data_IF_433302443571
#
_entry.id   IF_433302443571
#
_cell.length_a   1.000
_cell.length_b   1.000
_cell.length_c   1.000
_cell.angle_alpha   90.00
_cell.angle_beta   90.00
_cell.angle_gamma   90.00
#
_symmetry.space_group_name_H-M   'P 1'
#
loop_
_entity.id
_entity.type
_entity.pdbx_description
1 polymer ?
#
# COMPACT_ATOMS: atom_id res chain seq x y z
N UNK A 1 -5.04 -6.77 21.63
CA UNK A 1 -5.77 -7.43 20.27
C UNK A 1 -8.10 -7.39 20.02
N UNK A 2 -8.15 -7.02 21.58
CA UNK A 2 -9.59 -7.06 21.53
C UNK A 2 -10.30 -6.33 21.20
N UNK A 3 -9.57 -4.74 21.91
CA UNK A 3 -9.81 -3.69 21.55
C UNK A 3 -10.36 -3.02 19.91
N UNK A 4 -9.70 -3.51 19.26
CA UNK A 4 -9.55 -3.44 17.70
C UNK A 4 -11.01 -3.74 17.02
N UNK A 5 -11.40 -4.80 17.71
CA UNK A 5 -13.11 -5.51 17.37
C UNK A 5 -14.46 -4.36 16.81
N UNK A 6 -14.61 -3.32 17.93
CA UNK A 6 -15.71 -2.76 17.62
C UNK A 6 -15.46 -1.73 16.31
N UNK A 7 -14.36 -1.33 15.54
CA UNK A 7 -13.47 -0.33 15.05
C UNK A 7 -13.58 -1.21 13.50
N UNK A 8 -13.37 -2.36 13.16
CA UNK A 8 -13.41 -3.21 11.94
C UNK A 8 -14.90 -3.24 11.34
N UNK A 9 -16.11 -2.70 12.18
CA UNK A 9 -17.47 -3.05 12.28
C UNK A 9 -17.34 -1.50 11.62
N UNK A 10 -16.98 -0.24 11.97
CA UNK A 10 -17.22 1.01 11.16
C UNK A 10 -16.95 0.57 10.00
N UNK A 11 -15.87 0.35 9.27
CA UNK A 11 -15.44 -0.09 8.05
C UNK A 11 -16.21 -0.97 7.27
N UNK A 12 -17.16 -1.45 7.28
CA UNK A 12 -18.37 -1.95 6.86
C UNK A 12 -19.03 -1.13 6.22
N UNK A 13 -18.84 0.05 6.70
CA UNK A 13 -19.92 1.35 5.66
C UNK A 13 -18.77 2.13 4.36
N UNK A 14 -17.35 1.89 4.28
CA UNK A 14 -16.69 2.57 3.22
C UNK A 14 -16.09 1.20 2.75
N UNK A 15 -16.16 -0.26 2.38
CA UNK A 15 -16.23 -1.36 2.15
C UNK A 15 -15.60 -1.23 0.55
N UNK A 16 -16.15 -0.16 -0.43
CA UNK A 16 -15.77 0.27 -1.61
C UNK A 16 -14.75 0.86 -2.14
N UNK A 17 -14.26 1.73 -1.24
CA UNK A 17 -13.41 2.45 -1.22
C UNK A 17 -12.13 1.93 -1.18
N UNK A 18 -12.16 1.05 -0.01
CA UNK A 18 -11.02 0.08 0.62
C UNK A 18 -10.73 -0.97 -0.07
N UNK A 19 -11.77 -1.58 -0.77
CA UNK A 19 -11.43 -2.62 -1.66
C UNK A 19 -10.91 -1.85 -2.68
N UNK A 20 -11.37 -0.85 -3.29
CA UNK A 20 -10.63 -0.19 -4.83
C UNK A 20 -9.26 -0.09 -4.18
N UNK A 21 -9.01 0.71 -3.08
CA UNK A 21 -7.67 1.14 -2.95
C UNK A 21 -6.54 0.16 -3.35
N UNK A 22 -7.10 -0.96 -2.35
CA UNK A 22 -6.28 -2.24 -2.22
C UNK A 22 -5.87 -3.20 -3.71
N UNK A 23 -7.51 -3.16 -4.87
CA UNK A 23 -7.40 -3.43 -6.22
C UNK A 23 -6.49 -2.81 -6.69
N UNK A 24 -6.31 -1.67 -6.81
CA UNK A 24 -5.49 -0.42 -7.51
C UNK A 24 -4.05 -0.68 -7.22
N UNK A 25 -3.25 -0.96 -6.16
CA UNK A 25 -2.47 -1.25 -5.55
C UNK A 25 -1.97 -2.54 -6.13
N UNK A 26 -2.66 -3.45 -5.87
CA UNK A 26 -2.67 -4.98 -6.38
C UNK A 26 -2.04 -5.00 -8.13
N UNK A 27 -3.11 -4.18 -9.10
CA UNK A 27 -2.91 -3.92 -10.00
C UNK A 27 -1.82 -2.92 -10.50
N UNK A 28 -1.79 -2.06 -9.68
CA UNK A 28 0.23 -1.15 -9.82
C UNK A 28 0.91 -2.05 -9.82
N UNK A 29 1.25 -2.98 -8.86
CA UNK A 29 2.19 -3.79 -8.48
C UNK A 29 2.54 -4.69 -9.57
N UNK A 30 1.10 -5.12 -10.26
CA UNK A 30 1.55 -6.08 -11.24
C UNK A 30 1.72 -5.89 -12.74
N UNK A 31 1.14 -4.36 -12.45
CA UNK A 31 1.76 -3.93 -14.00
C UNK A 31 3.01 -3.34 -13.76
N UNK A 32 3.33 -3.01 -12.53
CA UNK A 32 5.53 -2.80 -12.52
C UNK A 32 5.81 -4.09 -12.84
N UNK A 33 5.65 -5.46 -12.19
CA UNK A 33 6.40 -6.56 -12.84
C UNK A 33 6.28 -7.15 -13.87
N UNK A 34 4.92 -6.55 -14.56
CA UNK A 34 5.19 -7.28 -15.63
C UNK A 34 5.96 -6.54 -16.93
N UNK A 35 5.79 -5.03 -16.49
CA UNK A 35 6.57 -3.85 -17.33
C UNK A 35 8.06 -4.52 -16.89
N UNK A 36 8.88 -5.06 -16.26
CA UNK A 36 10.16 -5.58 -15.54
C UNK A 36 10.35 -6.90 -16.31
N UNK A 37 9.18 -7.68 -16.42
CA UNK A 37 9.77 -8.81 -17.22
C UNK A 37 9.46 -8.93 -18.85
N UNK A 38 8.08 -7.90 -18.95
CA UNK A 38 8.27 -8.09 -20.70
C UNK A 38 9.26 -7.32 -20.88
N UNK A 39 10.09 -5.86 -20.48
CA UNK A 39 10.98 -5.23 -20.73
C UNK A 39 12.60 -6.01 -20.71
N UNK A 40 12.65 -7.43 -19.52
CA UNK A 40 13.78 -7.99 -19.91
C UNK A 40 13.75 -9.06 -20.59
N UNK A 41 12.75 -9.83 -21.05
CA UNK A 41 12.55 -10.75 -21.99
C UNK A 41 12.61 -10.23 -23.58
N UNK A 42 12.13 -8.40 -23.48
CA UNK A 42 12.17 -8.17 -24.56
C UNK A 42 13.51 -7.90 -25.39
N UNK A 43 14.51 -7.27 -23.95
CA UNK A 43 15.63 -7.19 -24.17
C UNK A 43 16.81 -8.02 -24.76
N UNK A 44 16.30 -9.53 -24.04
CA UNK A 44 17.03 -10.35 -24.67
C UNK A 44 16.91 -11.09 -25.85
N UNK A 45 14.99 -11.22 -25.98
CA UNK A 45 15.12 -11.51 -27.10
C UNK A 45 15.73 -10.48 -28.41
N UNK A 46 15.60 -9.16 -28.80
CA UNK A 46 16.23 -8.24 -29.39
C UNK A 46 17.82 -8.58 -29.58
N UNK A 47 18.16 -8.65 -28.39
CA UNK A 47 19.78 -9.26 -28.75
C UNK A 47 20.09 -10.51 -29.49
N UNK A 48 19.51 -11.35 -29.07
CA UNK A 48 19.45 -12.95 -29.32
C UNK A 48 19.11 -12.89 -31.01
N UNK A 49 17.86 -11.61 -31.54
CA UNK A 49 17.49 -11.70 -33.19
C UNK A 49 18.69 -10.85 -34.06
N UNK A 50 19.29 -9.63 -33.22
CA UNK A 50 20.20 -9.11 -33.84
C UNK A 50 22.01 -9.99 -34.30
N UNK A 51 21.67 -10.84 -33.21
CA UNK A 51 23.12 -11.89 -33.33
C UNK A 51 22.54 -12.73 -34.77
N UNK A 52 21.71 -13.31 -34.28
CA UNK A 52 21.02 -14.41 -35.76
C UNK A 52 20.97 -13.61 -37.27
N UNK A 53 20.80 -12.35 -37.04
CA UNK A 53 20.90 -11.36 -38.19
C UNK A 53 19.38 -11.03 -38.90
N UNK A 54 17.77 -11.91 -37.80
CA UNK A 54 16.68 -11.88 -38.16
C UNK A 54 16.27 -10.08 -38.17
N UNK A 55 16.13 -10.11 -39.92
CA UNK A 55 15.51 -8.61 -39.57
C UNK A 55 13.77 -8.32 -39.70
N UNK A 56 13.24 -9.79 -39.29
CA UNK A 56 11.44 -9.94 -39.51
C UNK A 56 11.08 -9.80 -37.90
N UNK A 57 12.11 -9.36 -37.05
CA UNK A 57 11.68 -9.65 -35.42
C UNK A 57 10.60 -8.40 -35.27
N UNK A 58 9.48 -8.92 -34.71
CA UNK A 58 8.80 -7.74 -34.19
C UNK A 58 8.33 -7.16 -32.86
N UNK A 59 9.20 -5.78 -33.00
CA UNK A 59 9.48 -4.99 -32.08
C UNK A 59 7.85 -4.25 -31.28
N UNK A 60 6.83 -3.79 -32.28
CA UNK A 60 6.00 -3.26 -31.80
C UNK A 60 5.02 -3.63 -30.46
N UNK A 61 4.52 -5.03 -31.21
CA UNK A 61 4.03 -5.84 -30.04
C UNK A 61 4.41 -5.78 -28.24
N UNK A 62 5.61 -6.35 -28.61
CA UNK A 62 6.01 -6.01 -27.10
C UNK A 62 6.23 -4.40 -26.58
N UNK A 63 7.17 -3.53 -27.18
CA UNK A 63 6.89 -2.35 -27.00
C UNK A 63 5.78 -1.54 -26.83
N UNK A 64 4.44 -2.23 -27.03
CA UNK A 64 3.01 -1.75 -27.37
C UNK A 64 2.75 -2.59 -25.57
N UNK A 65 2.88 -3.73 -25.59
CA UNK A 65 2.61 -4.01 -24.05
C UNK A 65 3.51 -3.51 -22.74
N UNK A 66 4.75 -2.95 -23.58
CA UNK A 66 5.50 -2.26 -22.13
C UNK A 66 4.99 -0.76 -21.89
N UNK A 67 4.49 -0.12 -22.77
CA UNK A 67 3.86 1.26 -22.57
C UNK A 67 2.51 0.81 -21.73
N UNK A 68 1.73 -0.16 -22.21
CA UNK A 68 0.36 -0.29 -21.87
C UNK A 68 0.58 -0.58 -20.52
N UNK A 69 1.79 -1.67 -20.30
CA UNK A 69 1.63 -1.57 -18.31
C UNK A 69 2.62 -0.25 -17.70
N UNK A 70 3.09 0.42 -18.42
CA UNK A 70 3.34 1.95 -17.58
C UNK A 70 2.46 2.71 -17.74
N UNK A 71 1.20 2.76 -18.35
CA UNK A 71 0.34 3.37 -18.23
C UNK A 71 -1.06 2.89 -17.13
N UNK A 72 -1.08 1.95 -17.54
CA UNK A 72 -1.78 1.03 -16.29
C UNK A 72 -1.11 1.22 -14.77
N UNK A 73 0.49 1.07 -14.60
CA UNK A 73 1.08 1.54 -13.56
C UNK A 73 0.81 2.86 -12.84
N UNK A 74 0.78 3.48 -13.70
CA UNK A 74 0.97 5.48 -13.35
C UNK A 74 -0.37 5.66 -13.50
N UNK A 75 -1.63 5.45 -13.63
CA UNK A 75 -2.89 5.68 -13.35
C UNK A 75 -3.30 4.98 -12.26
N UNK A 76 -3.11 3.37 -11.91
CA UNK A 76 -3.22 2.74 -11.07
C UNK A 76 -2.57 3.58 -9.87
N UNK A 77 -1.55 3.71 -9.93
CA UNK A 77 -0.75 4.55 -8.66
C UNK A 77 -1.49 6.19 -8.12
N UNK A 78 -2.11 6.76 -9.60
CA UNK A 78 -2.82 8.09 -9.20
C UNK A 78 -3.89 7.63 -8.51
N UNK A 79 -4.52 6.69 -8.83
CA UNK A 79 -5.81 6.67 -7.87
C UNK A 79 -5.89 6.31 -6.93
N UNK A 80 -4.61 5.12 -6.79
CA UNK A 80 -4.77 4.13 -5.03
C UNK A 80 -4.09 5.63 -4.26
N UNK A 81 -3.01 6.85 -5.07
CA UNK A 81 -3.03 8.17 -4.06
C UNK A 81 -3.85 8.85 -3.76
N UNK A 82 -4.90 9.15 -4.57
CA UNK A 82 -5.86 10.09 -4.40
C UNK A 82 -7.00 9.58 -3.25
N UNK A 83 -6.90 8.31 -3.36
CA UNK A 83 -8.05 7.92 -2.47
C UNK A 83 -6.96 7.65 -0.77
N UNK A 84 -6.05 7.02 -1.05
CA UNK A 84 -5.02 7.58 0.33
C UNK A 84 -5.25 9.19 0.93
N UNK A 85 -5.15 10.11 -0.10
CA UNK A 85 -4.88 11.84 0.02
C UNK A 85 -6.61 12.07 0.85
N UNK A 86 -7.72 11.67 -0.42
CA UNK A 86 -8.86 11.60 0.61
C UNK A 86 -9.13 11.52 2.20
N UNK A 87 -8.44 10.15 2.27
CA UNK A 87 -8.60 9.95 3.42
C UNK A 87 -7.74 10.67 4.65
N UNK A 88 -6.26 10.78 4.44
CA UNK A 88 -5.94 12.33 4.98
C UNK A 88 -6.27 13.26 5.08
N UNK A 89 -7.08 14.39 4.25
CA UNK A 89 -7.95 15.16 4.39
C UNK A 89 -9.12 15.12 5.13
N UNK A 90 -9.88 13.70 5.12
CA UNK A 90 -10.95 13.86 6.47
C UNK A 90 -10.46 14.00 7.77
N UNK A 91 -9.26 13.36 8.17
CA UNK A 91 -8.83 13.39 9.05
C UNK A 91 -8.56 15.02 9.77
N UNK A 92 -7.54 15.35 8.54
CA UNK A 92 -7.49 17.12 8.99
C UNK A 92 -8.39 17.71 9.14
N UNK A 93 -9.62 17.72 8.39
CA UNK A 93 -10.64 18.28 8.50
C UNK A 93 -11.34 18.65 9.87
N UNK A 94 -11.56 16.42 10.12
CA UNK A 94 -12.35 16.64 11.37
C UNK A 94 -11.09 16.96 12.45
N UNK A 95 -10.13 16.93 12.62
CA UNK A 95 -8.75 17.81 13.63
C UNK A 95 -9.58 19.46 13.39
N UNK A 96 -9.00 19.96 12.20
CA UNK A 96 -10.04 21.56 12.35
C UNK A 96 -10.98 21.53 13.34
N UNK A 97 -12.15 20.93 12.59
CA UNK A 97 -13.81 21.53 13.50
C UNK A 97 -13.65 21.33 14.58
N UNK A 98 -12.97 20.10 15.12
CA UNK A 98 -12.91 19.86 16.00
C UNK A 98 -12.15 20.41 17.25
N UNK A 99 -11.01 21.31 16.64
CA UNK A 99 -10.01 22.18 17.67
C UNK A 99 -10.67 23.44 17.53
N UNK A 100 -11.15 24.15 16.30
CA UNK A 100 -12.05 25.43 16.74
C UNK A 100 -13.33 25.35 17.43
N UNK A 101 -13.80 24.30 17.36
CA UNK A 101 -15.47 24.19 18.54
C UNK A 101 -14.81 24.23 20.01
N UNK A 102 -13.61 23.55 20.40
CA UNK A 102 -13.26 23.20 21.33
C UNK A 102 -12.69 24.36 22.05
N UNK A 103 -12.22 25.63 21.17
CA UNK A 103 -11.41 27.10 22.06
C UNK A 103 -12.89 27.55 21.87
N UNK A 104 -13.65 27.56 20.86
CA UNK A 104 -14.58 28.66 21.06
C UNK A 104 -15.31 28.80 22.29
N UNK A 105 -16.22 27.79 22.92
CA UNK A 105 -16.79 28.27 23.70
C UNK A 105 -16.06 28.37 25.30
N UNK A 106 -14.84 28.43 25.66
CA UNK A 106 -14.08 28.03 26.95
C UNK A 106 -13.56 30.09 27.47
N UNK A 107 -14.35 30.06 28.47
CA UNK A 107 -14.36 31.55 29.01
C UNK A 107 -12.46 30.74 30.23
N UNK A 108 -12.08 32.20 30.13
CA UNK A 108 -10.16 31.72 30.02
C UNK A 108 -10.50 31.11 31.46
N UNK A 109 -11.46 31.69 32.58
CA UNK A 109 -11.02 30.94 34.03
C UNK A 109 -11.37 29.62 34.16
N UNK A 110 -12.24 28.71 33.04
CA UNK A 110 -12.13 27.17 32.94
C UNK A 110 -11.18 25.95 33.07
N UNK A 111 -10.57 26.86 31.80
CA UNK A 111 -9.04 26.31 31.55
C UNK A 111 -7.86 25.63 32.20
N UNK A 112 -8.27 26.28 33.94
CA UNK A 112 -6.91 25.87 34.45
C UNK A 112 -7.17 24.43 35.44
N UNK A 113 -8.32 23.86 35.58
CA UNK A 113 -8.60 22.56 36.19
C UNK A 113 -8.59 21.15 35.89
N UNK A 114 -8.65 21.08 34.66
CA UNK A 114 -8.31 19.66 33.73
C UNK A 114 -7.63 19.70 32.53
N UNK A 115 -7.15 19.02 32.01
CA UNK A 115 -5.60 19.30 30.96
C UNK A 115 -7.70 18.44 29.54
N UNK A 116 -8.34 19.16 29.40
CA UNK A 116 -9.23 18.80 28.88
C UNK A 116 -9.27 18.54 27.34
N UNK A 117 -8.01 18.79 26.71
CA UNK A 117 -7.78 18.73 25.33
C UNK A 117 -7.34 16.74 25.31
N UNK A 118 -7.12 16.64 26.19
CA UNK A 118 -6.87 14.70 26.15
C UNK A 118 -7.84 14.29 26.31
N UNK A 119 -8.72 13.63 26.73
CA UNK A 119 -9.76 12.90 26.61
C UNK A 119 -10.71 13.24 24.79
N UNK A 120 -10.58 14.26 24.11
CA UNK A 120 -11.07 14.50 22.89
C UNK A 120 -9.93 14.37 22.08
N UNK A 121 -8.44 14.32 22.30
CA UNK A 121 -7.20 13.81 21.50
C UNK A 121 -6.92 12.15 21.74
N UNK A 122 -7.47 11.72 22.69
CA UNK A 122 -7.36 10.16 22.77
C UNK A 122 -8.56 9.63 21.59
N UNK A 123 -9.43 10.50 21.52
CA UNK A 123 -10.95 9.46 20.88
C UNK A 123 -10.44 9.95 19.15
N UNK A 124 -9.79 11.25 18.87
CA UNK A 124 -9.19 11.47 17.64
C UNK A 124 -8.16 10.92 17.44
N UNK A 125 -7.14 10.79 18.46
CA UNK A 125 -5.96 10.04 17.93
C UNK A 125 -6.08 8.41 18.15
N UNK A 126 -7.11 8.01 18.44
CA UNK A 126 -7.81 6.15 18.54
C UNK A 126 -8.14 6.42 17.09
N UNK A 127 -9.08 6.97 16.65
CA UNK A 127 -9.68 7.01 15.44
C UNK A 127 -8.63 7.06 14.13
N UNK A 128 -7.99 8.25 14.15
CA UNK A 128 -6.77 8.28 13.57
C UNK A 128 -5.95 7.08 13.74
N UNK A 129 -5.63 6.55 14.40
CA UNK A 129 -4.14 5.39 14.34
C UNK A 129 -4.85 4.21 13.56
N UNK A 130 -6.44 4.15 13.95
CA UNK A 130 -6.97 3.34 13.02
C UNK A 130 -7.31 2.88 11.35
N UNK A 131 -7.38 4.36 11.31
CA UNK A 131 -7.21 4.57 9.54
C UNK A 131 -5.83 4.33 9.20
N UNK A 132 -4.81 4.98 10.16
CA UNK A 132 -3.35 4.94 9.41
C UNK A 132 -3.41 3.46 9.34
N UNK A 133 -3.60 3.07 9.99
CA UNK A 133 -3.49 1.25 10.67
C UNK A 133 -3.62 0.20 9.67
N UNK A 134 -5.17 0.64 8.87
CA UNK A 134 -5.72 0.40 7.92
C UNK A 134 -4.74 0.11 6.40
N UNK A 135 -4.92 1.56 6.36
CA UNK A 135 -4.54 2.35 4.83
C UNK A 135 -3.15 2.26 4.36
N UNK A 136 -2.12 2.01 5.58
CA UNK A 136 -0.66 2.18 5.37
C UNK A 136 0.26 1.09 5.86
N UNK A 137 -0.63 -0.12 7.03
CA UNK A 137 -0.03 -1.38 7.06
C UNK A 137 -0.74 -2.24 6.19
N UNK A 138 -2.36 -2.38 6.40
CA UNK A 138 -2.79 -3.43 6.20
C UNK A 138 -3.09 -4.00 4.59
N UNK A 139 -3.60 -2.07 4.00
CA UNK A 139 -3.33 -2.31 3.08
C UNK A 139 -1.80 -2.80 1.78
N UNK A 140 -1.25 -2.32 2.31
CA UNK A 140 0.06 -2.98 1.67
C UNK A 140 0.59 -4.10 2.31
N UNK A 141 -0.05 -4.66 3.03
CA UNK A 141 0.46 -6.10 3.65
C UNK A 141 -0.42 -7.43 2.55
N UNK A 142 -1.65 -6.72 2.44
CA UNK A 142 -2.40 -8.15 2.08
C UNK A 142 -2.45 -7.78 0.22
N UNK A 143 -1.92 -6.18 -0.31
CA UNK A 143 -1.49 -5.88 -1.72
C UNK A 143 -0.20 -7.18 -1.69
N UNK A 144 0.89 -6.78 -1.15
CA UNK A 144 2.09 -7.80 -1.28
C UNK A 144 1.95 -9.11 -0.71
N UNK A 145 1.16 -9.65 -0.17
CA UNK A 145 1.09 -11.31 -0.22
C UNK A 145 0.15 -11.52 -1.57
N UNK A 146 -1.03 -11.14 -1.51
CA UNK A 146 -1.91 -11.21 -2.91
C UNK A 146 -0.64 -11.47 -4.07
N UNK A 147 0.28 -10.52 -4.06
CA UNK A 147 1.42 -10.23 -5.44
C UNK A 147 2.29 -11.48 -5.35
N UNK A 148 3.23 -11.64 -4.22
CA UNK A 148 3.56 -13.09 -4.06
C UNK A 148 3.26 -13.96 -4.23
N UNK A 149 2.25 -14.60 -4.06
CA UNK A 149 0.84 -15.54 -4.53
C UNK A 149 0.72 -15.67 -5.80
N UNK A 150 0.37 -14.40 -6.78
CA UNK A 150 0.34 -14.31 -7.88
C UNK A 150 1.62 -14.72 -8.52
N UNK A 151 2.26 -14.00 -8.52
CA UNK A 151 4.00 -14.02 -8.88
C UNK A 151 4.34 -15.66 -8.92
N UNK A 152 4.24 -16.32 -7.47
CA UNK A 152 4.97 -17.79 -7.08
C UNK A 152 4.08 -18.74 -8.01
N UNK A 153 2.80 -18.53 -8.14
CA UNK A 153 1.84 -19.53 -9.19
C UNK A 153 2.47 -19.10 -10.21
N UNK A 154 2.62 -17.90 -11.16
CA UNK A 154 3.30 -18.01 -12.24
C UNK A 154 4.45 -18.15 -12.52
N UNK A 155 5.45 -18.23 -12.27
CA UNK A 155 6.24 -18.89 -11.92
C UNK A 155 6.82 -20.32 -11.82
N UNK A 156 5.61 -20.81 -11.14
CA UNK A 156 5.73 -22.25 -11.18
C UNK A 156 4.94 -23.24 -12.43
N UNK A 157 4.33 -22.33 -13.25
CA UNK A 157 4.47 -22.85 -14.49
C UNK A 157 5.65 -22.76 -15.58
N UNK A 158 6.47 -22.03 -15.02
CA UNK A 158 7.96 -22.39 -16.13
C UNK A 158 8.90 -23.30 -14.86
N UNK A 159 9.21 -22.90 -13.80
CA UNK A 159 10.13 -24.30 -13.03
C UNK A 159 9.19 -23.81 -11.40
N UNK A 160 9.42 -25.05 -10.70
CA UNK A 160 8.70 -25.27 -9.94
C UNK A 160 9.71 -25.03 -8.54
N UNK A 161 11.02 -25.60 -9.07
CA UNK A 161 12.05 -24.90 -8.01
C UNK A 161 12.46 -23.42 -7.63
N UNK A 162 12.48 -22.65 -8.66
CA UNK A 162 12.55 -21.43 -8.75
C UNK A 162 11.02 -20.49 -8.02
N UNK A 163 9.85 -21.16 -8.69
CA UNK A 163 9.15 -20.85 -7.57
C UNK A 163 8.58 -20.47 -6.30
N UNK A 164 9.10 -21.95 -5.71
CA UNK A 164 8.91 -21.74 -4.60
C UNK A 164 10.19 -21.25 -2.98
N UNK A 165 11.55 -20.65 -4.08
CA UNK A 165 12.46 -20.61 -3.81
C UNK A 165 12.21 -19.14 -3.46
N UNK A 166 12.18 -18.45 -4.90
CA UNK A 166 11.91 -16.95 -4.58
C UNK A 166 10.59 -16.62 -4.06
N UNK A 167 9.41 -17.59 -3.97
CA UNK A 167 8.37 -16.86 -3.25
C UNK A 167 9.05 -17.61 -1.78
N UNK A 168 9.16 -18.57 -1.18
CA UNK A 168 9.55 -18.75 0.02
C UNK A 168 10.41 -17.30 1.04
N UNK A 169 11.36 -16.53 -0.34
CA UNK A 169 12.51 -15.67 0.15
C UNK A 169 11.13 -14.55 0.50
N UNK A 170 10.53 -14.31 -0.62
CA UNK A 170 9.75 -13.19 -0.62
C UNK A 170 8.74 -12.78 0.91
N UNK A 171 7.90 -14.53 0.97
CA UNK A 171 7.07 -14.50 2.08
C UNK A 171 7.87 -14.28 3.33
N UNK A 172 9.15 -14.89 3.48
CA UNK A 172 10.07 -14.45 4.46
C UNK A 172 10.27 -13.12 4.79
N UNK A 173 10.60 -12.30 3.96
CA UNK A 173 10.81 -10.96 4.10
C UNK A 173 9.67 -10.16 4.21
N UNK A 174 8.59 -10.61 3.68
CA UNK A 174 7.54 -10.14 4.06
C UNK A 174 6.52 -10.18 5.45
N UNK A 175 6.91 -11.54 6.47
CA UNK A 175 6.99 -11.72 7.50
C UNK A 175 8.10 -10.89 8.94
N UNK A 176 9.08 -10.92 8.28
CA UNK A 176 10.64 -10.65 8.81
C UNK A 176 10.22 -9.21 9.33
N UNK A 177 10.42 -8.65 8.14
CA UNK A 177 10.44 -6.95 7.89
C UNK A 177 9.72 -6.03 9.22
N UNK A 178 7.80 -6.40 9.42
CA UNK A 178 7.21 -5.83 10.30
C UNK A 178 7.68 -5.90 11.70
N UNK A 179 8.21 -7.27 12.20
CA UNK A 179 8.83 -7.29 13.41
C UNK A 179 10.66 -6.76 13.11
N UNK A 180 10.85 -6.82 12.81
CA UNK A 180 12.25 -5.93 12.68
C UNK A 180 12.05 -4.72 12.43
N UNK A 181 11.38 -3.64 11.88
CA UNK A 181 10.80 -2.37 12.19
C UNK A 181 10.64 -2.24 13.07
N UNK A 182 9.58 -3.22 13.59
CA UNK A 182 9.06 -2.41 15.24
C UNK A 182 10.22 -2.02 16.59
N UNK A 183 10.77 -3.57 15.99
CA UNK A 183 12.00 -3.60 16.96
C UNK A 183 12.88 -2.42 17.11
N UNK A 184 13.60 -1.93 15.77
CA UNK A 184 14.16 -0.66 15.41
C UNK A 184 13.88 0.55 15.79
N UNK A 185 12.24 0.47 15.36
CA UNK A 185 11.60 1.85 16.11
C UNK A 185 11.14 1.81 17.65
N UNK A 186 11.42 0.99 18.08
CA UNK A 186 11.40 1.20 19.80
C UNK A 186 12.88 1.71 20.27
N UNK A 187 13.95 1.53 19.62
CA UNK A 187 15.46 2.36 19.96
C UNK A 187 15.38 3.68 20.20
N UNK A 188 14.66 4.56 19.37
CA UNK A 188 14.76 6.16 19.47
C UNK A 188 14.03 6.45 21.17
N UNK A 189 13.11 5.73 21.24
CA UNK A 189 12.24 5.88 22.37
C UNK A 189 12.68 5.91 23.86
N UNK A 190 13.88 5.58 23.89
CA UNK A 190 14.53 5.22 25.48
C UNK A 190 15.83 6.09 26.19
N UNK A 191 15.55 7.57 25.68
CA UNK A 191 16.41 8.60 26.27
C UNK A 191 15.40 9.32 26.61
#
# INVERSE_FOLDING_TARGET
MRALLPYLALYKRHKWMLSLGIVLAIVTLLASIGLLTLSGWFLSASAVAGVAGLYSFNYMLPAAGVRGAAITRTAGRYFERLVSHDATFRVLQHLRIYTFSKLLPLSPAGLARYRQGELLNRVVADVDTLDHLYLRVISPLVGAFVVIMVVTIGLSFLDFTLAFTLGGIMLLTLFLMPPLFYRAGKAPGKI
#
